data_IF_271595015420
#
_entry.id   IF_271595015420
#
_cell.length_a   1.000
_cell.length_b   1.000
_cell.length_c   1.000
_cell.angle_alpha   90.00
_cell.angle_beta   90.00
_cell.angle_gamma   90.00
#
_symmetry.space_group_name_H-M   'P 1'
#
loop_
_entity.id
_entity.type
_entity.pdbx_description
1 polymer ?
#
# COMPACT_ATOMS: atom_id res chain seq x y z
N UNK A 1 19.73 -17.38 22.29
CA UNK A 1 18.11 -18.02 22.17
C UNK A 1 17.93 -18.41 20.84
N UNK A 2 17.58 -19.69 20.46
CA UNK A 2 16.89 -20.04 19.26
C UNK A 2 16.07 -18.89 19.19
N UNK A 3 16.02 -18.36 17.97
CA UNK A 3 14.93 -17.53 17.35
C UNK A 3 13.87 -18.18 16.93
N UNK A 4 12.45 -18.23 17.62
CA UNK A 4 11.41 -19.00 17.60
C UNK A 4 11.39 -18.83 15.84
N UNK A 5 10.95 -19.55 14.75
CA UNK A 5 10.75 -19.55 13.42
C UNK A 5 9.34 -18.57 13.30
N UNK A 6 9.35 -17.57 12.83
CA UNK A 6 8.67 -16.52 12.17
C UNK A 6 7.37 -17.25 11.56
N UNK A 7 6.20 -17.52 12.10
CA UNK A 7 5.16 -17.76 11.13
C UNK A 7 5.13 -17.19 9.87
N UNK A 8 4.42 -18.35 8.50
CA UNK A 8 4.02 -17.79 7.44
C UNK A 8 2.72 -17.00 7.61
N UNK A 9 3.12 -15.63 6.89
CA UNK A 9 2.04 -15.03 6.64
C UNK A 9 1.01 -15.37 5.46
N UNK A 10 -0.37 -15.94 5.52
CA UNK A 10 -0.90 -16.75 4.53
C UNK A 10 -2.38 -16.20 4.01
N UNK A 11 -2.61 -14.84 4.94
CA UNK A 11 -3.25 -13.49 4.38
C UNK A 11 -3.94 -12.47 5.38
N UNK A 12 -4.63 -11.48 4.91
CA UNK A 12 -5.39 -10.58 6.11
C UNK A 12 -6.89 -10.67 5.85
N UNK A 13 -7.48 -10.28 6.89
CA UNK A 13 -8.28 -10.06 6.88
C UNK A 13 -9.04 -8.85 7.51
N UNK A 14 -9.50 -7.86 7.13
CA UNK A 14 -10.22 -6.86 7.57
C UNK A 14 -11.20 -6.26 7.89
N UNK A 15 -11.45 -5.54 9.14
CA UNK A 15 -13.08 -4.88 8.91
C UNK A 15 -12.90 -3.46 8.33
N UNK A 16 -14.49 -3.46 7.87
CA UNK A 16 -14.64 -2.16 7.15
C UNK A 16 -14.73 -1.18 7.64
N UNK A 17 -14.99 -0.96 8.64
CA UNK A 17 -15.27 0.38 9.86
C UNK A 17 -14.16 1.23 10.65
N UNK A 18 -13.91 2.05 10.55
CA UNK A 18 -12.54 2.30 11.57
C UNK A 18 -11.59 1.94 10.79
N UNK A 19 -11.39 0.90 10.35
CA UNK A 19 -9.85 0.31 9.59
C UNK A 19 -10.27 0.36 8.67
N UNK A 20 -9.94 0.18 7.83
CA UNK A 20 -10.00 0.75 5.81
C UNK A 20 -10.62 1.66 6.08
N UNK A 21 -11.84 2.66 6.64
CA UNK A 21 -12.57 3.78 6.12
C UNK A 21 -12.71 4.44 7.67
N UNK A 22 -13.23 5.99 7.64
CA UNK A 22 -13.61 6.85 8.76
C UNK A 22 -14.62 6.79 8.25
N UNK A 23 -15.64 5.99 9.32
CA UNK A 23 -16.88 6.50 9.27
C UNK A 23 -17.59 7.49 9.76
N UNK A 24 -18.55 8.40 9.07
CA UNK A 24 -19.25 9.71 9.50
C UNK A 24 -20.86 9.02 9.61
N UNK A 25 -20.91 7.75 10.33
CA UNK A 25 -22.07 7.40 11.00
C UNK A 25 -22.99 8.06 12.47
N UNK A 26 -23.67 8.41 12.56
CA UNK A 26 -24.36 8.49 13.87
C UNK A 26 -24.81 7.11 14.47
N UNK A 27 -24.28 6.33 14.93
CA UNK A 27 -24.73 5.43 15.94
C UNK A 27 -26.43 5.76 16.42
N UNK A 28 -25.68 6.68 17.57
CA UNK A 28 -26.88 7.10 18.21
C UNK A 28 -28.14 7.27 18.03
N UNK A 29 -28.16 8.19 16.60
CA UNK A 29 -29.68 8.04 15.72
C UNK A 29 -29.92 6.66 15.57
N UNK A 30 -28.88 6.00 14.73
CA UNK A 30 -29.46 4.55 14.17
C UNK A 30 -30.16 3.80 15.01
N UNK A 31 -29.49 3.50 16.32
CA UNK A 31 -30.08 3.17 17.71
C UNK A 31 -31.79 3.52 17.68
N UNK A 32 -31.76 5.00 18.04
CA UNK A 32 -33.21 6.03 18.27
C UNK A 32 -33.84 5.51 17.31
N UNK A 33 -33.33 5.47 16.12
CA UNK A 33 -34.38 5.30 14.82
C UNK A 33 -35.22 3.65 14.77
N UNK A 34 -34.25 2.95 15.43
CA UNK A 34 -34.73 1.28 15.07
C UNK A 34 -35.27 1.19 16.08
N UNK A 35 -35.49 2.07 17.32
CA UNK A 35 -35.93 1.64 18.85
C UNK A 35 -35.10 0.87 19.73
N UNK A 36 -33.60 0.75 19.07
CA UNK A 36 -32.79 -0.08 19.86
C UNK A 36 -31.99 0.69 21.11
N UNK A 37 -31.95 0.21 22.43
CA UNK A 37 -31.18 1.03 23.17
C UNK A 37 -29.84 0.62 23.01
N UNK A 38 -28.98 1.63 22.86
CA UNK A 38 -27.35 2.03 22.69
C UNK A 38 -26.55 1.31 23.13
N UNK A 39 -26.66 0.04 24.56
CA UNK A 39 -26.12 -0.20 25.31
C UNK A 39 -26.46 -2.15 24.52
N UNK A 40 -27.60 -2.26 23.65
CA UNK A 40 -27.53 -3.60 22.79
C UNK A 40 -26.84 -3.63 21.47
N UNK A 41 -26.95 -5.10 20.99
CA UNK A 41 -25.79 -5.39 19.76
C UNK A 41 -27.27 -4.67 18.66
N UNK A 42 -27.19 -3.92 18.16
CA UNK A 42 -28.28 -3.40 17.19
C UNK A 42 -28.59 -4.21 16.02
N UNK A 43 -28.15 -5.18 15.46
CA UNK A 43 -28.40 -6.16 14.46
C UNK A 43 -28.78 -7.31 14.73
N UNK A 44 -28.24 -7.79 15.96
CA UNK A 44 -29.10 -9.03 16.92
C UNK A 44 -30.25 -8.59 17.31
N UNK A 45 -30.65 -7.18 17.64
CA UNK A 45 -31.68 -6.98 18.12
C UNK A 45 -32.85 -6.59 17.25
N UNK A 46 -32.22 -5.99 15.99
CA UNK A 46 -33.26 -5.92 15.24
C UNK A 46 -34.12 -7.30 14.44
N UNK A 47 -32.75 -8.66 14.19
CA UNK A 47 -33.28 -10.07 14.11
C UNK A 47 -34.23 -10.40 14.65
N UNK A 48 -34.60 -10.89 15.99
CA UNK A 48 -35.61 -10.87 16.92
C UNK A 48 -36.64 -10.08 17.47
N UNK A 49 -36.99 -8.61 16.28
CA UNK A 49 -37.85 -8.18 16.23
C UNK A 49 -39.57 -8.73 15.73
N UNK A 50 -40.42 -8.10 15.75
CA UNK A 50 -41.34 -8.89 14.48
C UNK A 50 -41.36 -8.68 12.93
N UNK A 51 -41.90 -9.44 12.37
CA UNK A 51 -41.60 -8.68 11.02
C UNK A 51 -41.82 -7.52 10.55
N UNK A 52 -42.41 -6.88 11.08
CA UNK A 52 -42.99 -5.48 10.49
C UNK A 52 -42.21 -4.14 11.44
N UNK A 53 -41.26 -4.52 12.48
CA UNK A 53 -40.87 -3.48 13.53
C UNK A 53 -39.52 -4.04 12.61
N UNK A 54 -38.50 -5.61 12.39
CA UNK A 54 -37.76 -5.32 11.59
C UNK A 54 -37.30 -5.32 10.29
N UNK A 55 -38.60 -5.11 9.71
CA UNK A 55 -38.43 -4.33 8.21
C UNK A 55 -37.98 -3.19 8.01
N UNK A 56 -38.84 -2.24 9.18
CA UNK A 56 -39.00 -0.72 9.42
C UNK A 56 -37.15 -0.70 9.46
N UNK A 57 -36.72 -1.33 10.85
CA UNK A 57 -35.79 -1.59 11.53
C UNK A 57 -34.30 -1.28 10.51
N UNK A 58 -34.65 -2.31 9.72
CA UNK A 58 -33.57 -2.93 8.11
C UNK A 58 -33.57 -1.39 7.04
N UNK A 59 -34.81 -0.39 7.52
CA UNK A 59 -34.87 0.41 5.90
C UNK A 59 -33.72 1.76 6.52
N UNK A 60 -34.03 1.98 8.23
CA UNK A 60 -33.45 2.59 8.62
C UNK A 60 -32.05 2.82 8.49
N UNK A 61 -31.40 1.08 9.05
CA UNK A 61 -30.04 0.97 8.74
C UNK A 61 -29.74 1.16 7.70
N UNK A 62 -30.12 0.84 6.17
CA UNK A 62 -30.43 1.14 5.13
C UNK A 62 -29.96 2.24 4.17
N UNK A 63 -30.64 3.23 4.66
CA UNK A 63 -31.07 4.42 4.91
C UNK A 63 -29.26 5.61 5.49
N UNK A 64 -29.37 4.91 6.52
CA UNK A 64 -27.97 6.06 7.31
C UNK A 64 -27.04 5.20 6.95
N UNK A 65 -26.91 3.96 6.64
CA UNK A 65 -25.46 4.01 5.75
C UNK A 65 -25.22 3.84 4.84
N UNK A 66 -26.41 4.13 3.55
CA UNK A 66 -26.79 5.08 2.78
C UNK A 66 -26.17 6.22 2.03
N UNK A 67 -26.16 7.14 3.47
CA UNK A 67 -25.68 8.73 3.87
C UNK A 67 -24.48 8.67 4.21
N UNK A 68 -23.91 7.78 4.98
CA UNK A 68 -22.64 7.66 5.80
C UNK A 68 -21.45 6.73 4.47
N UNK A 69 -22.09 6.56 3.79
CA UNK A 69 -21.37 5.32 2.67
C UNK A 69 -21.07 6.79 1.65
N UNK A 70 -21.68 8.00 1.72
CA UNK A 70 -21.13 9.03 0.32
C UNK A 70 -19.71 9.99 1.20
N UNK A 71 -19.74 9.38 2.85
CA UNK A 71 -18.93 10.61 3.06
C UNK A 71 -17.80 9.60 4.02
N UNK A 72 -17.43 8.25 3.25
CA UNK A 72 -16.58 7.22 3.95
C UNK A 72 -15.39 7.88 2.90
N UNK A 73 -14.40 7.99 3.97
CA UNK A 73 -12.60 8.36 3.07
C UNK A 73 -11.75 6.76 3.58
N UNK A 74 -10.83 6.74 2.70
CA UNK A 74 -9.95 5.66 3.88
C UNK A 74 -8.87 6.41 4.44
N UNK A 75 -9.00 4.92 5.28
CA UNK A 75 -8.16 5.15 7.37
C UNK A 75 -6.56 5.80 5.85
N UNK A 76 -5.89 6.22 6.13
CA UNK A 76 -4.56 6.63 6.52
C UNK A 76 -3.26 5.60 6.21
N UNK A 77 -2.95 5.38 5.03
CA UNK A 77 -2.17 4.02 4.69
C UNK A 77 -2.93 2.64 4.32
N UNK A 78 -4.38 3.21 3.85
CA UNK A 78 -5.07 1.91 3.19
C UNK A 78 -4.95 1.17 2.00
N UNK A 79 -4.52 2.39 1.09
CA UNK A 79 -3.77 2.59 -0.42
C UNK A 79 -2.70 1.52 -0.71
N UNK A 80 -1.60 1.98 0.56
CA UNK A 80 -0.06 1.77 0.36
C UNK A 80 0.14 0.24 1.29
N UNK A 81 -1.26 -0.15 2.12
CA UNK A 81 -0.56 -1.53 2.97
C UNK A 81 -1.83 -2.13 1.57
N UNK A 82 -2.78 -2.25 0.53
CA UNK A 82 -3.26 -2.81 -0.33
C UNK A 82 -2.56 -3.27 -1.25
N UNK A 83 -2.03 -2.48 -1.93
CA UNK A 83 -0.69 -2.25 -3.01
C UNK A 83 0.40 -3.08 -2.54
N UNK A 84 0.64 -3.18 -1.04
CA UNK A 84 2.16 -3.89 -0.31
C UNK A 84 1.58 -5.18 -0.75
N UNK A 85 0.01 -5.74 0.57
CA UNK A 85 -0.09 -6.56 0.22
C UNK A 85 -0.71 -7.48 -1.53
N UNK A 86 -0.98 -6.94 -2.31
CA UNK A 86 -1.09 -7.55 -3.59
C UNK A 86 0.26 -7.77 -4.02
N UNK A 87 1.05 -6.84 -4.21
CA UNK A 87 2.72 -7.11 -4.58
C UNK A 87 3.42 -8.70 -4.05
N UNK A 88 3.15 -8.84 -2.94
CA UNK A 88 3.37 -9.83 -2.25
C UNK A 88 2.97 -10.80 -2.40
N UNK A 89 1.57 -10.90 -3.51
CA UNK A 89 0.55 -11.68 -3.38
C UNK A 89 -0.19 -12.57 -2.50
N UNK A 90 -0.18 -11.59 -1.25
CA UNK A 90 -1.27 -11.65 -0.14
C UNK A 90 -2.60 -11.69 -0.02
N UNK A 91 -3.69 -12.98 0.10
CA UNK A 91 -4.58 -12.57 0.01
C UNK A 91 -5.57 -12.01 0.87
N UNK A 92 -6.46 -11.11 0.68
CA UNK A 92 -7.09 -9.93 1.47
C UNK A 92 -8.58 -10.57 1.50
N UNK A 93 -8.96 -10.54 2.72
CA UNK A 93 -10.63 -10.57 2.56
C UNK A 93 -10.98 -9.66 3.46
N UNK A 94 -12.28 -9.17 3.25
CA UNK A 94 -13.40 -8.15 4.26
C UNK A 94 -14.10 -9.14 5.06
N UNK A 95 -14.40 -8.80 6.10
CA UNK A 95 -15.42 -8.91 7.47
C UNK A 95 -16.13 -7.65 7.60
N UNK A 96 -16.94 -7.36 7.32
CA UNK A 96 -18.00 -6.20 8.05
C UNK A 96 -19.59 -6.45 8.50
N UNK A 97 -19.84 -5.36 9.42
CA UNK A 97 -21.16 -5.83 9.86
C UNK A 97 -22.05 -4.71 8.78
N UNK A 98 -21.45 -3.92 8.03
CA UNK A 98 -22.59 -3.09 6.84
C UNK A 98 -23.12 -4.25 5.76
N UNK A 99 -23.83 -3.57 5.00
CA UNK A 99 -24.69 -4.08 3.23
C UNK A 99 -23.07 -4.39 2.90
N UNK A 100 -24.12 -5.50 1.97
CA UNK A 100 -23.03 -6.08 0.28
C UNK A 100 -23.22 -4.96 -0.41
N UNK A 101 -24.44 -3.73 -0.63
CA UNK A 101 -24.25 -2.75 -1.13
C UNK A 101 -22.81 -1.37 -0.92
N UNK A 102 -22.61 -1.48 0.81
CA UNK A 102 -21.48 -0.58 1.03
C UNK A 102 -20.48 -1.38 1.04
N UNK A 103 -20.34 -2.60 0.55
CA UNK A 103 -18.88 -3.49 0.44
C UNK A 103 -18.46 -2.60 -0.75
N UNK A 104 -19.88 -3.13 -2.01
CA UNK A 104 -19.53 -2.84 -3.31
C UNK A 104 -19.09 -1.98 -3.80
N UNK A 105 -19.82 -0.59 -3.13
CA UNK A 105 -19.23 1.37 -3.27
C UNK A 105 -17.76 1.28 -2.80
N UNK A 106 -17.21 0.51 -1.53
CA UNK A 106 -15.78 0.69 -1.21
C UNK A 106 -14.95 0.19 -2.14
N UNK A 107 -15.59 -0.76 -3.32
CA UNK A 107 -14.60 -1.62 -4.05
C UNK A 107 -14.93 -0.67 -5.19
N UNK A 108 -16.05 -0.20 -5.58
CA UNK A 108 -15.90 0.56 -7.01
C UNK A 108 -15.39 2.00 -7.04
N UNK A 109 -15.27 2.63 -5.88
CA UNK A 109 -15.16 4.22 -5.23
C UNK A 109 -13.83 4.60 -4.77
N UNK A 110 -13.59 3.74 -4.07
CA UNK A 110 -12.33 3.83 -3.46
C UNK A 110 -10.86 2.94 -3.56
N UNK A 111 -11.38 1.67 -3.32
CA UNK A 111 -10.14 0.68 -3.69
C UNK A 111 -9.95 -0.08 -5.18
N UNK A 112 -10.96 -0.04 -6.10
CA UNK A 112 -10.71 -0.43 -7.59
C UNK A 112 -9.80 0.50 -8.25
N UNK A 113 -10.36 1.74 -8.17
CA UNK A 113 -9.84 2.95 -8.88
C UNK A 113 -8.14 2.77 -8.47
N UNK A 114 -8.39 2.67 -7.34
CA UNK A 114 -6.32 2.36 -7.11
C UNK A 114 -5.53 1.14 -7.82
N UNK A 115 -6.31 0.51 -8.77
CA UNK A 115 -5.76 -0.33 -9.30
C UNK A 115 -5.29 -1.74 -8.25
N UNK A 116 -6.23 -1.51 -7.25
CA UNK A 116 -6.07 -2.84 -6.24
C UNK A 116 -7.58 -4.11 -5.73
N UNK A 117 -6.93 -5.06 -6.14
CA UNK A 117 -8.32 -6.56 -6.12
C UNK A 117 -8.87 -6.78 -5.19
N UNK A 118 -10.40 -6.23 -5.16
CA UNK A 118 -11.36 -6.32 -4.09
C UNK A 118 -11.38 -7.62 -3.71
N UNK A 119 -11.69 -7.12 -2.30
CA UNK A 119 -11.44 -8.42 -1.10
C UNK A 119 -12.19 -9.75 -1.55
N UNK A 120 -11.65 -10.59 -1.38
CA UNK A 120 -12.45 -11.98 -1.41
C UNK A 120 -12.01 -12.98 -0.09
N UNK A 121 -12.96 -13.01 0.24
CA UNK A 121 -14.46 -12.97 0.50
C UNK A 121 -14.34 -11.99 0.85
N UNK A 122 -15.63 -11.32 0.68
CA UNK A 122 -15.74 -9.93 1.25
C UNK A 122 -17.50 -10.42 2.05
N UNK A 123 -17.23 -10.66 3.35
CA UNK A 123 -18.30 -11.16 3.97
C UNK A 123 -19.27 -10.01 4.23
N UNK A 124 -20.22 -9.51 3.90
CA UNK A 124 -21.30 -8.62 4.72
C UNK A 124 -22.50 -9.10 5.93
N UNK A 125 -23.07 -7.79 6.39
CA UNK A 125 -24.38 -8.53 7.21
C UNK A 125 -25.25 -9.12 6.47
N UNK A 126 -25.39 -9.34 5.14
CA UNK A 126 -26.69 -9.73 3.77
C UNK A 126 -26.16 -11.28 4.17
N UNK A 127 -24.85 -11.87 4.60
CA UNK A 127 -24.18 -13.37 4.50
C UNK A 127 -24.50 -13.41 5.81
N UNK A 128 -26.12 -14.15 6.20
CA UNK A 128 -26.32 -14.56 7.18
C UNK A 128 -25.81 -15.87 8.41
N UNK A 129 -25.01 -16.53 6.86
CA UNK A 129 -24.45 -17.85 7.86
C UNK A 129 -23.31 -17.49 8.53
N UNK A 130 -22.71 -16.14 8.34
CA UNK A 130 -21.24 -15.57 8.65
C UNK A 130 -20.82 -14.54 9.11
N UNK A 131 -22.33 -14.01 9.81
CA UNK A 131 -21.99 -12.49 10.39
C UNK A 131 -20.62 -12.03 11.46
N UNK A 132 -20.33 -10.90 11.31
CA UNK A 132 -19.76 -10.52 12.82
C UNK A 132 -20.45 -10.49 13.90
N UNK A 133 -20.34 -10.75 14.93
CA UNK A 133 -18.65 -11.00 15.87
C UNK A 133 -18.56 -13.08 15.69
N UNK A 134 -19.13 -13.68 14.59
CA UNK A 134 -19.37 -15.12 14.58
C UNK A 134 -18.23 -15.75 14.35
N UNK A 135 -17.38 -16.31 15.12
CA UNK A 135 -16.15 -17.14 14.69
C UNK A 135 -16.12 -18.03 13.49
N UNK A 136 -17.28 -18.18 12.99
CA UNK A 136 -17.37 -18.98 11.54
C UNK A 136 -17.26 -18.17 10.34
N UNK A 137 -17.42 -16.90 10.54
CA UNK A 137 -16.50 -16.08 9.28
C UNK A 137 -15.02 -16.03 8.73
N UNK A 138 -14.39 -16.23 9.92
CA UNK A 138 -13.17 -16.42 10.02
C UNK A 138 -12.64 -18.25 9.42
N UNK A 139 -13.66 -18.98 9.67
CA UNK A 139 -13.42 -20.07 9.19
C UNK A 139 -13.88 -20.49 7.42
N UNK A 140 -14.97 -19.86 7.33
CA UNK A 140 -15.23 -19.55 6.11
C UNK A 140 -13.79 -18.73 4.93
N UNK A 141 -13.82 -18.09 5.55
CA UNK A 141 -12.41 -17.57 4.71
C UNK A 141 -11.09 -18.26 4.93
N UNK A 142 -10.87 -19.00 5.44
CA UNK A 142 -10.07 -19.94 5.65
C UNK A 142 -10.14 -20.94 4.86
N UNK A 143 -11.18 -21.86 4.88
CA UNK A 143 -12.03 -22.81 4.18
C UNK A 143 -11.67 -22.31 2.62
N UNK A 144 -12.04 -21.13 2.65
CA UNK A 144 -11.49 -20.39 1.07
C UNK A 144 -10.53 -20.32 -0.02
N UNK A 145 -9.99 -20.14 1.65
CA UNK A 145 -8.80 -19.81 0.80
C UNK A 145 -7.48 -20.77 1.08
N UNK A 146 -7.80 -22.23 1.31
CA UNK A 146 -7.39 -23.59 1.20
C UNK A 146 -6.38 -23.62 2.48
N UNK A 147 -6.62 -22.43 3.62
CA UNK A 147 -5.82 -22.14 4.43
C UNK A 147 -5.83 -22.13 5.93
N UNK A 148 -5.17 -22.94 7.13
CA UNK A 148 -5.72 -23.53 8.47
C UNK A 148 -6.25 -22.28 8.98
N UNK A 149 -7.07 -21.86 9.82
CA UNK A 149 -6.86 -20.80 11.18
C UNK A 149 -5.45 -20.90 11.73
N UNK A 150 -5.11 -20.24 12.24
CA UNK A 150 -3.89 -20.09 13.06
C UNK A 150 -3.34 -18.72 12.81
N UNK A 151 -2.05 -18.44 13.30
CA UNK A 151 -1.53 -17.56 13.69
C UNK A 151 -1.09 -16.65 12.55
N UNK A 152 -1.21 -17.79 11.30
CA UNK A 152 -0.80 -17.34 9.75
C UNK A 152 -1.45 -16.38 9.38
N UNK A 153 -3.01 -16.22 10.00
CA UNK A 153 -3.90 -15.36 9.55
C UNK A 153 -3.79 -14.10 10.49
N UNK A 154 -4.20 -13.30 9.42
CA UNK A 154 -4.16 -11.57 10.71
C UNK A 154 -5.50 -11.38 10.46
N UNK A 155 -5.98 -11.05 11.39
CA UNK A 155 -7.80 -9.90 11.27
C UNK A 155 -6.83 -8.36 11.90
N UNK A 156 -7.48 -7.99 11.18
CA UNK A 156 -7.40 -6.46 11.29
C UNK A 156 -8.48 -5.53 11.57
N UNK A 157 -8.47 -4.78 12.92
CA UNK A 157 -9.69 -4.21 13.25
C UNK A 157 -9.49 -2.84 14.20
N UNK A 158 -10.70 -2.43 14.42
CA UNK A 158 -10.71 -0.96 15.36
C UNK A 158 -11.37 -1.20 16.72
N UNK A 159 -12.00 -2.18 16.27
CA UNK A 159 -12.88 -2.41 17.78
C UNK A 159 -11.39 -3.45 18.78
N UNK A 160 -11.84 -3.36 19.75
CA UNK A 160 -10.97 -4.46 20.91
C UNK A 160 -12.06 -5.81 21.00
N UNK A 161 -13.28 -5.22 21.58
CA UNK A 161 -14.68 -6.50 21.78
C UNK A 161 -14.99 -7.40 20.40
N UNK A 162 -14.74 -6.07 19.31
CA UNK A 162 -15.82 -6.79 17.88
C UNK A 162 -14.68 -7.64 16.96
N UNK A 163 -13.53 -7.08 16.93
CA UNK A 163 -12.36 -7.06 15.98
C UNK A 163 -11.23 -8.39 16.57
N UNK A 164 -10.79 -7.60 17.93
CA UNK A 164 -9.65 -8.65 18.15
C UNK A 164 -10.27 -9.60 19.26
N UNK A 165 -11.32 -9.46 19.86
CA UNK A 165 -11.86 -10.37 20.66
C UNK A 165 -12.45 -11.81 19.35
N UNK A 166 -12.73 -11.37 18.29
CA UNK A 166 -13.42 -12.01 17.82
C UNK A 166 -12.36 -13.07 16.66
N UNK A 167 -11.04 -12.12 16.40
CA UNK A 167 -10.41 -12.63 15.75
C UNK A 167 -9.39 -14.08 16.64
N UNK A 168 -9.42 -13.47 17.95
CA UNK A 168 -8.90 -14.37 19.24
C UNK A 168 -9.53 -15.69 19.52
N UNK A 169 -10.99 -15.59 19.54
CA UNK A 169 -11.87 -16.62 19.34
C UNK A 169 -11.30 -18.05 18.34
N UNK A 170 -11.13 -17.43 17.20
CA UNK A 170 -11.13 -17.85 15.59
C UNK A 170 -9.33 -18.60 16.06
N UNK A 171 -8.99 -18.32 16.80
CA UNK A 171 -6.93 -18.55 17.01
C UNK A 171 -6.37 -17.67 16.22
N UNK A 172 -6.69 -16.74 15.53
CA UNK A 172 -5.98 -15.98 14.64
C UNK A 172 -4.76 -15.02 15.23
N UNK A 173 -3.86 -14.33 14.35
CA UNK A 173 -2.93 -12.97 14.64
C UNK A 173 -4.29 -11.91 15.03
N UNK A 174 -3.69 -11.03 15.77
CA UNK A 174 -4.98 -9.70 15.38
C UNK A 174 -3.85 -8.17 15.50
N UNK A 175 -4.67 -7.38 14.83
CA UNK A 175 -3.65 -6.19 15.02
C UNK A 175 -4.85 -4.66 15.62
N UNK A 176 -4.96 -4.46 16.06
CA UNK A 176 -5.88 -3.12 16.33
C UNK A 176 -5.18 -1.66 16.29
N UNK A 177 -5.99 -1.17 14.87
CA UNK A 177 -5.77 -0.13 14.76
C UNK A 177 -6.82 1.39 15.52
N UNK A 178 -5.69 1.97 16.67
CA UNK A 178 -6.69 3.22 17.13
C UNK A 178 -5.60 4.58 17.28
N UNK A 179 -5.77 5.21 16.06
CA UNK A 179 -5.22 6.38 15.89
C UNK A 179 -5.50 7.51 16.50
N UNK A 180 -6.40 7.95 17.36
CA UNK A 180 -6.93 8.48 18.38
C UNK A 180 -6.71 8.42 19.85
N UNK A 181 -5.84 6.59 20.19
CA UNK A 181 -5.48 6.20 21.36
C UNK A 181 -6.82 6.37 22.34
N UNK A 182 -8.02 5.76 21.78
CA UNK A 182 -9.28 5.59 22.57
C UNK A 182 -9.08 5.20 23.70
N UNK A 183 -8.55 4.14 23.60
CA UNK A 183 -8.17 3.06 24.61
C UNK A 183 -7.10 3.91 25.83
N UNK A 184 -7.11 4.21 27.06
CA UNK A 184 -5.95 4.47 27.33
C UNK A 184 -5.84 3.32 28.70
N UNK A 185 -4.49 3.04 30.06
CA UNK A 185 -4.08 1.87 30.12
C UNK A 185 -5.01 1.15 31.46
N UNK A 186 -4.46 -0.53 31.31
CA UNK A 186 -4.62 -1.20 32.32
C UNK A 186 -4.16 -2.84 31.83
N UNK A 187 -4.30 -2.84 30.50
CA UNK A 187 -3.34 -3.80 29.48
C UNK A 187 -3.31 -3.57 28.45
N UNK A 188 -1.42 -3.65 27.77
CA UNK A 188 -1.07 -2.63 27.07
C UNK A 188 -1.65 -2.89 25.44
N UNK A 189 -2.24 -4.00 25.08
CA UNK A 189 -2.91 -4.05 23.37
C UNK A 189 -4.18 -4.35 23.60
N UNK A 190 -4.81 -4.45 25.04
CA UNK A 190 -6.61 -4.60 24.88
C UNK A 190 -6.58 -5.85 24.32
N UNK A 191 -6.08 -6.96 24.34
CA UNK A 191 -5.62 -8.23 24.05
C UNK A 191 -5.69 -8.04 22.39
N UNK A 192 -5.11 -7.04 21.79
CA UNK A 192 -4.36 -7.64 20.21
C UNK A 192 -3.02 -8.40 20.65
N UNK A 193 -2.46 -8.76 19.46
CA UNK A 193 -1.01 -9.36 19.53
C UNK A 193 -0.35 -8.10 18.51
N UNK A 194 -0.64 -6.95 18.52
CA UNK A 194 -0.59 -5.48 17.65
C UNK A 194 -1.40 -4.47 17.61
N UNK A 195 -1.02 -3.35 18.17
CA UNK A 195 -1.24 -2.03 18.06
C UNK A 195 -0.48 -1.15 17.50
N UNK A 196 -1.48 -1.11 16.28
CA UNK A 196 -1.06 0.15 15.11
C UNK A 196 -1.39 1.85 15.49
N UNK A 197 -0.98 2.93 14.94
CA UNK A 197 -1.68 4.21 14.89
C UNK A 197 -2.34 4.12 13.78
N UNK A 198 -1.98 4.35 12.35
CA UNK A 198 -1.72 4.07 11.56
C UNK A 198 -1.94 2.78 10.35
N UNK A 199 -2.53 2.25 9.44
CA UNK A 199 -2.05 1.20 8.94
C UNK A 199 -1.25 1.36 7.52
N UNK A 200 -0.27 2.40 7.84
CA UNK A 200 1.27 2.33 7.10
C UNK A 200 2.09 2.07 7.65
N UNK A 201 1.60 1.65 8.61
CA UNK A 201 2.72 0.84 10.12
C UNK A 201 2.66 -0.83 9.76
N UNK A 202 1.64 -1.12 8.99
CA UNK A 202 1.60 -2.43 9.27
C UNK A 202 2.47 -3.35 7.90
N UNK A 203 2.55 -2.54 7.22
CA UNK A 203 3.65 -3.47 6.22
C UNK A 203 5.17 -3.82 6.69
N UNK A 204 5.66 -2.45 7.26
CA UNK A 204 7.27 -3.34 8.25
C UNK A 204 7.41 -4.11 9.24
N UNK A 205 5.65 -4.28 10.18
CA UNK A 205 5.78 -4.69 11.27
C UNK A 205 5.37 -6.66 10.77
N UNK A 206 4.60 -6.39 9.47
CA UNK A 206 4.01 -7.85 9.22
C UNK A 206 5.50 -8.20 8.32
N UNK A 207 6.55 -7.23 7.73
CA UNK A 207 7.81 -7.66 7.61
C UNK A 207 8.99 -8.63 8.51
N UNK A 208 8.81 -8.17 9.84
CA UNK A 208 9.04 -8.54 10.88
C UNK A 208 8.96 -9.76 11.94
N UNK A 209 7.07 -9.40 11.95
CA UNK A 209 7.13 -10.70 12.62
C UNK A 209 6.69 -11.76 11.83
N UNK A 210 6.28 -11.82 10.52
CA UNK A 210 5.76 -12.75 9.80
C UNK A 210 7.17 -13.18 8.47
N UNK A 211 7.17 -14.55 8.16
CA UNK A 211 7.65 -14.89 6.76
C UNK A 211 6.26 -14.85 5.79
N UNK A 212 7.13 -13.85 4.95
CA UNK A 212 5.98 -13.28 4.23
C UNK A 212 6.54 -14.13 2.69
N UNK A 213 5.49 -14.82 2.40
CA UNK A 213 5.60 -15.83 1.03
C UNK A 213 5.86 -14.91 -0.38
N UNK A 214 5.99 -15.36 -1.39
CA UNK A 214 5.97 -15.01 -2.73
C UNK A 214 7.70 -13.99 -3.19
N UNK A 215 7.36 -13.54 -4.60
CA UNK A 215 8.75 -13.16 -5.50
C UNK A 215 9.88 -12.76 -4.19
N UNK A 216 9.02 -11.52 -4.04
CA UNK A 216 9.16 -10.28 -3.17
C UNK A 216 9.63 -10.33 -1.73
N UNK A 217 9.21 -11.63 -1.34
CA UNK A 217 9.20 -12.20 0.16
C UNK A 217 10.14 -12.54 1.59
N UNK A 218 10.07 -12.60 2.39
CA UNK A 218 11.43 -13.59 3.13
C UNK A 218 11.64 -15.14 2.95
N UNK A 219 10.70 -15.63 2.66
CA UNK A 219 10.64 -16.99 1.92
C UNK A 219 11.48 -17.50 0.91
N UNK A 220 11.77 -16.12 -0.19
CA UNK A 220 12.21 -15.86 -1.40
C UNK A 220 13.72 -16.90 -1.41
N UNK A 221 13.49 -18.12 -1.69
CA UNK A 221 14.63 -18.96 -2.24
C UNK A 221 15.36 -18.34 -3.61
N UNK A 222 14.47 -17.31 -4.38
CA UNK A 222 15.57 -16.26 -5.22
C UNK A 222 16.16 -15.29 -4.34
N UNK A 223 17.23 -15.67 -3.93
CA UNK A 223 17.94 -14.22 -3.69
C UNK A 223 18.61 -13.94 -5.05
N UNK A 224 18.06 -12.42 -4.66
CA UNK A 224 18.32 -11.25 -5.74
C UNK A 224 19.39 -11.58 -5.95
N UNK A 225 19.98 -12.36 -7.01
CA UNK A 225 21.31 -12.24 -7.14
C UNK A 225 21.95 -11.40 -7.55
N UNK A 226 23.20 -10.72 -6.61
CA UNK A 226 24.20 -9.36 -7.16
C UNK A 226 24.61 -9.95 -8.74
N UNK A 227 23.20 -9.70 -9.09
CA UNK A 227 23.57 -9.78 -11.05
C UNK A 227 24.29 -8.57 -11.27
N UNK A 228 26.07 -7.99 -11.52
CA UNK A 228 26.50 -7.20 -11.92
C UNK A 228 26.00 -6.20 -12.93
N UNK A 229 26.09 -4.68 -12.45
CA UNK A 229 25.75 -3.55 -13.00
C UNK A 229 26.13 -4.14 -14.86
N UNK A 230 25.14 -4.06 -15.31
CA UNK A 230 25.24 -4.40 -16.86
C UNK A 230 26.17 -2.67 -17.69
N UNK A 231 27.06 -3.09 -18.52
CA UNK A 231 27.18 -1.98 -19.53
C UNK A 231 26.73 -1.59 -20.76
N UNK A 232 26.41 -0.63 -21.72
CA UNK A 232 25.91 0.52 -22.19
C UNK A 232 26.17 -0.52 -23.70
N UNK A 233 25.13 -1.51 -24.31
CA UNK A 233 25.61 -2.56 -25.63
C UNK A 233 25.34 -1.81 -26.27
N UNK A 234 24.35 -0.48 -26.99
CA UNK A 234 23.50 -0.09 -28.07
C UNK A 234 24.59 0.77 -28.52
N UNK A 235 24.85 1.71 -29.77
CA UNK A 235 25.90 2.75 -30.14
C UNK A 235 25.03 3.77 -29.74
N UNK A 236 23.77 4.16 -29.35
CA UNK A 236 23.01 5.11 -28.98
C UNK A 236 23.23 5.59 -27.02
N UNK A 237 23.60 4.27 -26.90
CA UNK A 237 23.50 3.82 -25.54
C UNK A 237 24.67 4.74 -25.03
N UNK A 238 25.78 3.69 -25.70
CA UNK A 238 27.71 4.33 -25.42
C UNK A 238 27.23 6.05 -25.47
N UNK A 239 27.09 6.41 -26.38
CA UNK A 239 26.81 8.23 -26.68
C UNK A 239 26.33 8.56 -25.69
N UNK A 240 25.32 8.05 -25.27
CA UNK A 240 24.46 8.79 -23.96
C UNK A 240 25.30 8.64 -22.77
N UNK A 241 26.33 7.91 -22.77
CA UNK A 241 27.05 8.02 -21.61
C UNK A 241 28.42 8.71 -21.60
N UNK A 242 28.63 8.36 -22.80
CA UNK A 242 30.09 9.51 -23.03
C UNK A 242 29.84 10.78 -22.75
N UNK A 243 28.57 11.60 -23.32
CA UNK A 243 27.73 12.45 -23.71
C UNK A 243 28.24 13.62 -25.36
N UNK A 244 28.11 12.32 -25.75
CA UNK A 244 27.99 12.59 -27.30
C UNK A 244 27.03 12.87 -28.27
N UNK A 245 26.29 14.09 -27.95
CA UNK A 245 25.02 14.59 -28.45
C UNK A 245 25.51 14.80 -29.81
N UNK A 246 26.33 14.86 -30.73
CA UNK A 246 27.07 14.91 -31.90
C UNK A 246 26.31 13.97 -33.10
N UNK A 247 27.23 12.39 -32.26
CA UNK A 247 26.27 11.08 -32.33
C UNK A 247 24.76 10.67 -32.22
N UNK A 248 24.02 11.13 -31.01
CA UNK A 248 22.91 10.79 -31.13
C UNK A 248 22.04 11.45 -32.01
N UNK A 249 22.01 12.88 -32.36
CA UNK A 249 21.20 13.58 -33.30
C UNK A 249 21.70 12.76 -34.66
N UNK A 250 22.72 12.67 -35.20
CA UNK A 250 23.09 11.86 -36.14
C UNK A 250 22.30 10.28 -36.45
N UNK A 251 22.03 10.00 -35.39
CA UNK A 251 21.46 8.50 -35.97
C UNK A 251 20.11 8.60 -36.03
N UNK A 252 19.18 7.47 -36.04
CA UNK A 252 17.62 7.27 -36.81
C UNK A 252 17.25 7.62 -34.91
N UNK A 253 15.68 8.12 -35.23
CA UNK A 253 14.88 7.94 -34.13
C UNK A 253 14.74 6.31 -33.15
N UNK A 254 14.59 5.53 -33.69
CA UNK A 254 14.40 4.25 -33.76
C UNK A 254 15.73 3.83 -32.65
N UNK A 255 16.60 4.29 -33.17
CA UNK A 255 18.09 4.15 -32.52
C UNK A 255 17.65 4.55 -31.04
N UNK A 256 17.16 5.62 -30.86
CA UNK A 256 17.17 6.37 -29.81
C UNK A 256 15.97 5.78 -28.80
N UNK A 257 15.04 5.16 -29.13
CA UNK A 257 14.40 4.28 -28.61
C UNK A 257 14.41 2.73 -28.19
N UNK A 258 15.48 2.00 -28.86
CA UNK A 258 16.13 1.25 -28.37
C UNK A 258 16.43 0.46 -27.07
N UNK A 259 16.01 -0.20 -26.40
CA UNK A 259 16.42 -0.36 -25.39
C UNK A 259 17.68 -1.59 -25.72
N UNK A 260 18.49 -1.52 -24.69
CA UNK A 260 19.69 -2.45 -24.59
C UNK A 260 19.51 -3.95 -24.17
N UNK A 261 19.76 -5.28 -24.12
CA UNK A 261 19.07 -6.51 -23.27
C UNK A 261 19.38 -6.46 -22.27
N UNK A 262 19.89 -5.34 -21.45
CA UNK A 262 19.43 -5.19 -20.10
C UNK A 262 18.40 -4.39 -19.75
N UNK A 263 17.31 -3.76 -20.91
CA UNK A 263 16.45 -3.02 -21.24
C UNK A 263 16.30 -1.36 -20.68
N UNK A 264 17.44 -1.30 -20.47
CA UNK A 264 18.12 -0.09 -20.96
C UNK A 264 17.84 0.97 -22.17
N UNK A 265 17.33 2.01 -21.54
CA UNK A 265 17.45 3.08 -22.76
C UNK A 265 18.17 4.11 -22.62
N UNK A 266 19.03 4.80 -24.10
CA UNK A 266 19.76 6.09 -23.98
C UNK A 266 19.49 6.76 -23.13
N UNK A 267 18.26 7.32 -22.73
CA UNK A 267 17.89 8.16 -21.72
C UNK A 267 18.08 7.56 -20.20
N UNK A 268 17.60 6.58 -19.81
CA UNK A 268 18.31 5.25 -18.85
C UNK A 268 19.78 5.69 -18.36
N UNK A 269 20.68 4.94 -19.69
CA UNK A 269 21.80 5.93 -18.97
C UNK A 269 22.42 6.94 -19.14
N UNK A 270 22.14 7.90 -19.85
CA UNK A 270 22.13 8.87 -19.35
C UNK A 270 22.40 9.96 -18.35
N UNK A 271 20.69 9.42 -17.36
CA UNK A 271 20.59 9.81 -16.47
C UNK A 271 21.07 8.89 -15.55
N UNK A 272 21.82 7.32 -15.45
CA UNK A 272 22.81 7.11 -14.54
C UNK A 272 24.31 8.07 -14.77
N UNK A 273 24.69 8.03 -15.61
CA UNK A 273 25.45 8.61 -15.95
C UNK A 273 25.81 10.36 -16.08
N UNK A 274 24.86 10.79 -15.34
CA UNK A 274 25.02 12.61 -14.92
C UNK A 274 24.66 13.12 -16.31
N UNK A 275 24.16 12.48 -17.35
CA UNK A 275 24.65 14.04 -18.45
C UNK A 275 23.24 14.55 -18.81
N UNK A 276 23.05 15.68 -18.12
CA UNK A 276 21.84 16.38 -18.32
C UNK A 276 21.64 16.87 -19.79
N UNK A 277 22.32 17.51 -20.38
CA UNK A 277 22.37 17.95 -21.84
C UNK A 277 21.91 16.61 -22.63
N UNK A 278 22.71 15.72 -22.59
CA UNK A 278 22.52 14.36 -23.42
C UNK A 278 20.72 14.37 -23.16
N UNK A 279 20.23 14.38 -21.94
CA UNK A 279 19.08 13.94 -21.31
C UNK A 279 17.89 15.03 -21.63
N UNK A 280 18.19 16.15 -21.93
CA UNK A 280 17.75 17.09 -22.81
C UNK A 280 17.23 16.91 -23.68
N UNK A 281 18.48 16.38 -24.65
CA UNK A 281 18.69 15.75 -26.14
C UNK A 281 17.62 14.96 -26.36
N UNK A 282 17.51 13.84 -25.92
CA UNK A 282 16.71 13.00 -26.12
C UNK A 282 15.62 13.15 -25.84
N UNK A 283 15.12 14.13 -24.39
CA UNK A 283 13.56 14.16 -24.94
C UNK A 283 13.27 15.04 -25.27
N UNK A 284 14.08 16.03 -25.91
CA UNK A 284 13.31 17.14 -27.36
C UNK A 284 13.23 15.94 -28.27
N UNK A 285 13.99 14.89 -28.83
CA UNK A 285 13.36 13.99 -29.31
C UNK A 285 12.57 12.89 -29.35
N UNK A 286 11.41 13.21 -28.17
CA UNK A 286 10.52 12.75 -28.00
C UNK A 286 10.52 11.02 -27.53
N UNK A 287 11.41 10.36 -26.93
CA UNK A 287 11.56 9.48 -26.39
C UNK A 287 10.30 9.36 -25.05
N UNK A 288 9.99 7.72 -24.75
CA UNK A 288 9.51 7.46 -23.93
C UNK A 288 9.94 8.02 -22.74
N UNK A 289 10.01 8.91 -21.49
CA UNK A 289 10.65 8.95 -20.38
C UNK A 289 10.31 7.76 -19.35
N UNK A 290 9.70 7.25 -18.77
CA UNK A 290 8.94 6.20 -18.03
C UNK A 290 9.08 4.88 -18.21
N UNK A 291 10.40 4.62 -19.13
CA UNK A 291 10.96 3.08 -19.81
C UNK A 291 11.72 2.53 -18.55
N UNK A 292 11.37 1.41 -18.12
CA UNK A 292 11.87 0.65 -16.95
C UNK A 292 12.97 -0.28 -17.54
N UNK A 293 13.84 -0.09 -16.90
CA UNK A 293 15.31 -0.64 -17.68
C UNK A 293 15.93 -1.63 -16.55
N UNK A 294 17.14 -2.00 -16.43
CA UNK A 294 17.58 -3.16 -15.64
C UNK A 294 16.83 -2.94 -13.95
N UNK A 295 16.83 -4.32 -13.47
CA UNK A 295 15.89 -4.41 -12.42
C UNK A 295 14.51 -3.23 -12.12
N UNK A 296 13.64 -2.77 -13.23
CA UNK A 296 12.96 -1.81 -13.07
C UNK A 296 13.04 -0.56 -12.90
N UNK A 297 13.98 0.00 -12.83
CA UNK A 297 14.91 1.47 -12.55
C UNK A 297 14.63 2.47 -13.83
N UNK A 298 13.82 3.05 -13.43
CA UNK A 298 13.50 4.60 -14.53
C UNK A 298 14.67 5.33 -14.46
N UNK A 299 15.02 6.34 -15.50
CA UNK A 299 15.53 7.54 -15.77
C UNK A 299 15.70 8.54 -14.41
N UNK A 300 14.54 8.70 -13.55
CA UNK A 300 14.36 9.63 -12.78
C UNK A 300 15.37 8.55 -11.40
N UNK A 301 14.61 7.66 -11.24
CA UNK A 301 15.33 6.43 -10.39
C UNK A 301 17.01 6.43 -10.19
N UNK A 302 17.51 6.03 -11.94
CA UNK A 302 18.70 6.13 -11.15
C UNK A 302 19.38 7.40 -11.39
N UNK A 303 18.81 8.70 -11.85
CA UNK A 303 19.79 10.31 -11.66
C UNK A 303 19.65 10.35 -9.79
N UNK A 304 18.31 9.65 -9.10
CA UNK A 304 17.91 10.03 -7.43
C UNK A 304 18.85 8.96 -6.71
N UNK A 305 19.26 7.61 -7.28
CA UNK A 305 20.25 7.20 -6.95
C UNK A 305 21.53 7.29 -6.62
N UNK A 306 21.74 8.19 -7.90
CA UNK A 306 23.38 8.35 -8.25
C UNK A 306 23.67 10.16 -7.05
N UNK A 307 22.32 10.81 -7.41
CA UNK A 307 22.20 12.16 -6.69
C UNK A 307 22.79 13.08 -8.16
N UNK A 308 22.16 12.48 -9.13
CA UNK A 308 22.78 13.71 -10.37
C UNK A 308 20.95 14.75 -10.73
N UNK A 309 21.68 16.03 -9.68
CA UNK A 309 20.35 16.96 -9.63
C UNK A 309 20.41 17.66 -10.69
N UNK A 310 21.44 17.88 -11.59
CA UNK A 310 21.03 18.81 -12.68
C UNK A 310 20.12 17.69 -13.83
N UNK A 311 20.67 16.37 -14.08
CA UNK A 311 19.27 15.92 -14.69
C UNK A 311 17.81 15.39 -14.20
N UNK A 312 18.06 15.78 -12.92
CA UNK A 312 16.33 15.60 -12.32
C UNK A 312 15.81 16.81 -12.65
N UNK A 313 16.71 18.08 -12.49
CA UNK A 313 15.99 19.18 -12.90
C UNK A 313 15.71 19.13 -14.47
N UNK A 314 16.73 18.36 -15.19
CA UNK A 314 15.98 18.27 -16.57
C UNK A 314 14.67 17.72 -17.01
N UNK A 315 14.71 16.44 -16.26
CA UNK A 315 13.68 15.58 -16.40
C UNK A 315 12.02 15.86 -15.72
N UNK A 316 11.98 16.64 -14.47
CA UNK A 316 11.47 17.39 -13.80
C UNK A 316 10.53 18.79 -14.39
N UNK A 317 11.46 19.30 -15.43
CA UNK A 317 11.15 20.39 -16.08
C UNK A 317 10.69 20.07 -17.13
N UNK A 318 10.88 19.23 -17.90
CA UNK A 318 10.27 18.57 -19.33
C UNK A 318 9.33 18.53 -19.07
N UNK A 319 8.23 18.79 -18.48
CA UNK A 319 6.57 18.40 -18.89
C UNK A 319 6.05 16.99 -19.45
N UNK A 320 6.77 15.96 -19.51
CA UNK A 320 6.67 14.76 -20.20
C UNK A 320 6.28 14.02 -19.29
N UNK A 321 5.89 14.01 -18.53
CA UNK A 321 4.75 13.24 -17.48
C UNK A 321 6.13 12.02 -16.83
N UNK A 322 6.73 12.95 -16.52
CA UNK A 322 7.88 11.80 -15.38
C UNK A 322 6.73 11.30 -14.38
N UNK A 323 6.71 10.05 -13.98
CA UNK A 323 6.22 9.35 -12.72
C UNK A 323 7.42 8.95 -11.63
N UNK A 324 6.88 10.04 -10.69
CA UNK A 324 7.73 10.05 -9.02
C UNK A 324 7.44 8.89 -8.48
N UNK A 325 6.57 8.13 -8.61
CA UNK A 325 6.80 7.17 -7.95
C UNK A 325 6.30 5.51 -8.44
N UNK A 326 6.54 5.67 -9.84
CA UNK A 326 6.78 3.79 -10.14
C UNK A 326 7.77 3.06 -9.39
N UNK A 327 7.55 2.06 -9.17
CA UNK A 327 8.43 1.02 -8.42
C UNK A 327 9.16 0.58 -9.04
N UNK A 328 10.28 0.09 -8.37
CA UNK A 328 11.31 -0.90 -9.07
C UNK A 328 10.73 -2.36 -8.70
N UNK A 329 11.65 -3.18 -9.54
CA UNK A 329 11.50 -5.19 -8.87
C UNK A 329 11.14 -5.29 -7.61
N UNK A 330 11.64 -4.18 -6.95
CA UNK A 330 12.07 -4.59 -5.24
C UNK A 330 11.20 -3.49 -4.66
N UNK A 331 10.28 -2.86 -5.22
CA UNK A 331 9.47 -1.67 -4.44
C UNK A 331 9.41 -0.90 -4.23
N UNK A 332 11.24 0.00 -4.53
CA UNK A 332 11.27 0.95 -4.39
C UNK A 332 10.96 2.09 -5.53
N UNK A 333 10.75 3.45 -4.32
CA UNK A 333 10.24 4.33 -5.70
C UNK A 333 11.43 5.25 -5.72
N UNK A 334 11.54 6.18 -6.63
CA UNK A 334 12.77 7.08 -6.62
C UNK A 334 12.67 7.59 -5.54
N UNK A 335 12.38 7.92 -4.47
CA UNK A 335 12.66 8.76 -3.72
C UNK A 335 13.07 7.79 -2.13
N UNK A 336 12.56 6.42 -2.49
CA UNK A 336 13.92 5.39 -1.84
C UNK A 336 15.48 5.44 -2.06
N UNK A 337 15.44 5.59 -3.14
CA UNK A 337 17.28 6.03 -3.73
C UNK A 337 17.55 6.88 -3.34
N UNK A 338 16.98 8.47 -3.77
CA UNK A 338 17.62 9.21 -2.64
C UNK A 338 17.71 9.44 -1.35
N UNK A 339 16.93 8.97 -0.86
CA UNK A 339 16.94 8.96 0.95
C UNK A 339 17.96 7.57 1.23
N UNK A 340 18.04 6.53 0.79
CA UNK A 340 19.11 5.29 1.30
C UNK A 340 20.40 5.78 0.72
N UNK A 341 20.09 6.19 -0.22
CA UNK A 341 21.62 6.75 -0.94
C UNK A 341 22.34 8.23 -0.02
N UNK A 342 21.25 9.21 0.58
CA UNK A 342 21.99 9.88 1.47
C UNK A 342 21.93 11.61 0.18
N UNK A 343 21.37 11.23 -0.67
CA UNK A 343 21.27 12.68 -1.95
C UNK A 343 20.18 13.62 -1.29
N UNK A 344 20.50 14.39 -0.57
CA UNK A 344 19.67 15.62 -0.27
C UNK A 344 18.93 16.04 -0.67
N UNK A 345 19.95 16.92 -1.70
CA UNK A 345 19.38 17.98 -2.58
C UNK A 345 18.34 16.77 -4.09
N UNK A 346 18.48 15.48 -4.63
CA UNK A 346 17.32 14.83 -5.09
C UNK A 346 16.28 14.77 -4.14
N UNK A 347 16.11 14.81 -3.03
CA UNK A 347 15.26 14.32 -2.00
C UNK A 347 14.52 15.39 -2.35
N UNK A 348 15.16 16.81 -1.73
CA UNK A 348 14.29 18.62 -2.18
C UNK A 348 13.75 18.10 -3.64
N UNK A 349 14.33 18.24 -4.44
CA UNK A 349 13.46 18.19 -5.48
C UNK A 349 12.60 17.14 -6.02
N UNK A 350 12.79 15.90 -5.54
CA UNK A 350 11.33 14.87 -5.62
C UNK A 350 10.23 15.20 -4.84
N UNK A 351 10.97 15.61 -3.48
CA UNK A 351 9.38 16.09 -2.20
C UNK A 351 8.71 17.82 -3.53
N UNK A 352 9.49 18.41 -3.65
CA UNK A 352 9.00 19.89 -4.35
C UNK A 352 8.07 19.32 -5.74
N UNK A 353 8.24 18.38 -6.35
CA UNK A 353 7.68 17.73 -7.27
C UNK A 353 6.65 16.90 -7.12
N UNK A 354 6.21 16.70 -5.54
CA UNK A 354 5.07 16.11 -5.33
C UNK A 354 5.13 14.78 -5.47
N UNK A 355 6.48 14.12 -5.10
CA UNK A 355 6.76 12.26 -5.03
C UNK A 355 5.85 11.82 -3.55
N UNK A 356 5.49 10.85 -3.65
CA UNK A 356 4.70 10.23 -2.53
C UNK A 356 5.82 10.37 -1.55
N UNK A 357 5.86 10.52 -0.27
CA UNK A 357 6.39 9.88 0.66
C UNK A 357 5.77 9.09 1.50
N UNK A 358 5.29 8.56 1.02
CA UNK A 358 3.92 7.23 1.37
C UNK A 358 4.26 6.20 1.16
N UNK A 359 4.91 6.10 -0.18
CA UNK A 359 5.12 4.61 -1.15
C UNK A 359 6.07 3.48 -0.02
N UNK A 360 5.82 2.51 -0.70
CA UNK A 360 6.42 1.40 0.46
C UNK A 360 7.44 0.32 -0.41
N UNK A 361 8.36 0.14 0.07
CA UNK A 361 9.57 -1.07 -0.25
C UNK A 361 8.97 -2.45 0.02
N UNK A 362 9.91 -3.24 -0.40
CA UNK A 362 9.29 -4.69 -0.07
C UNK A 362 9.00 -5.07 1.56
N UNK A 363 9.74 -4.25 1.78
CA UNK A 363 10.04 -4.50 3.36
C UNK A 363 8.88 -3.65 3.78
N UNK A 364 8.03 -2.47 3.34
CA UNK A 364 7.28 -1.90 4.35
C UNK A 364 7.71 -1.32 4.61
N UNK A 365 8.71 -0.31 4.17
CA UNK A 365 8.89 0.99 4.55
C UNK A 365 8.62 1.80 3.64
N UNK A 366 8.48 2.93 4.37
CA UNK A 366 8.49 4.66 3.85
C UNK A 366 9.88 5.11 3.41
N UNK A 367 10.69 5.76 2.04
CA UNK A 367 11.32 6.73 2.36
C UNK A 367 12.03 7.19 3.14
N UNK A 368 11.04 7.91 4.35
CA UNK A 368 12.06 8.46 5.31
C UNK A 368 12.40 7.26 6.22
N UNK A 369 11.76 5.84 6.55
CA UNK A 369 12.23 4.87 7.47
C UNK A 369 13.45 3.82 6.38
N UNK A 370 13.70 4.23 5.55
CA UNK A 370 14.96 3.89 4.75
C UNK A 370 16.25 4.24 4.51
N UNK A 371 16.02 5.81 5.23
CA UNK A 371 17.48 6.72 5.60
C UNK A 371 18.12 6.15 6.94
N UNK A 372 19.08 6.08 7.05
CA UNK A 372 20.29 6.36 8.28
C UNK A 372 20.12 7.46 8.48
N UNK A 373 20.00 8.85 7.88
CA UNK A 373 20.52 10.12 7.96
C UNK A 373 19.03 10.54 8.60
N UNK A 374 19.29 11.13 10.01
CA UNK A 374 17.77 12.08 10.44
C UNK A 374 17.08 13.31 9.71
N UNK A 375 18.42 14.26 9.13
CA UNK A 375 18.00 15.21 8.42
C UNK A 375 17.25 14.97 7.77
N UNK A 376 17.58 13.34 6.61
CA UNK A 376 16.70 13.32 5.24
C UNK A 376 15.47 12.79 5.99
N UNK A 377 15.45 11.60 6.78
CA UNK A 377 14.32 11.29 7.55
C UNK A 377 13.24 13.00 7.73
N UNK A 378 13.33 13.65 8.60
CA UNK A 378 13.20 14.93 9.08
C UNK A 378 12.48 15.35 7.91
N UNK A 379 13.02 15.99 7.12
CA UNK A 379 12.45 16.30 5.86
C UNK A 379 11.52 15.87 4.95
N UNK A 380 11.52 14.81 4.60
CA UNK A 380 10.43 13.98 4.51
C UNK A 380 9.31 13.87 5.01
N UNK A 381 9.23 13.68 6.43
CA UNK A 381 8.77 14.10 7.44
C UNK A 381 7.25 15.52 7.35
N UNK A 382 8.52 16.32 7.05
CA UNK A 382 7.86 17.91 7.38
C UNK A 382 6.95 17.80 5.83
N UNK A 383 7.43 17.24 5.10
CA UNK A 383 6.70 17.47 3.46
C UNK A 383 5.65 16.37 4.19
N UNK A 384 5.46 15.36 4.05
CA UNK A 384 4.15 14.75 4.76
C UNK A 384 3.02 15.47 5.41
N UNK A 385 3.28 16.04 6.06
CA UNK A 385 2.76 17.05 7.09
C UNK A 385 1.97 18.59 6.42
N UNK A 386 2.52 18.75 5.54
CA UNK A 386 2.55 19.90 4.70
C UNK A 386 1.18 19.63 3.62
N UNK A 387 0.80 18.45 3.07
CA UNK A 387 -0.08 18.66 2.30
C UNK A 387 -1.32 17.71 2.84
#
# INVERSE_FOLDING_TARGET
>A
MASAARPLLRGVVFDLDGTLTVPNLDFREMHERCGVPMKEDLLAAVRQMSPERQQSAWKVIEEMEGEGRRTLELAEGALELGRWLQRHGLPTAMVTRNSASTVRWLHDKLWGPAGIPAFHPALSRDDVEHDKPHPAALEAIAREWNHPLGPGLLMVGDSPSNDIGFGKAAGVSTALVDPRRRFREGDSSYGADVVIDSLLELPQLLWKTFDIPGPLGSTSAQTLAKKSEPLPETAACRAAVDGDIAALKAMAKEDLLAADSSGNTPLVWAADAGKADVVESLLAAGVEVNVKGYLGNTAVSRACRRGHDSVLRVLLSSGTGVDLDEPNEKMQSPLHFAAFKQKTEAVKLMLAAGASTTSLDRKGRTPAEDTSDPNIRELILQARASL
#
